data_IF_742084431138
#
_entry.id   IF_742084431138
#
_cell.length_a   1.000
_cell.length_b   1.000
_cell.length_c   1.000
_cell.angle_alpha   90.00
_cell.angle_beta   90.00
_cell.angle_gamma   90.00
#
_symmetry.space_group_name_H-M   'P 1'
#
loop_
_entity.id
_entity.type
_entity.pdbx_description
1 polymer ?
#
# COMPACT_ATOMS: atom_id res chain seq x y z
N UNK A 1 24.28 -1.64 -11.23
CA UNK A 1 23.46 -2.22 -11.07
C UNK A 1 22.26 -1.65 -10.19
N UNK A 2 20.73 -1.88 -11.40
CA UNK A 2 19.89 -1.05 -10.25
C UNK A 2 19.97 -1.66 -8.74
N UNK A 3 20.05 -2.93 -8.78
CA UNK A 3 19.84 -3.53 -7.21
C UNK A 3 21.19 -3.38 -6.26
N UNK A 4 22.08 -2.62 -6.39
CA UNK A 4 23.57 -2.72 -5.79
C UNK A 4 22.79 -2.49 -4.44
N UNK A 5 22.26 -1.50 -3.89
CA UNK A 5 21.36 -0.85 -2.60
C UNK A 5 20.96 -2.22 -1.92
N UNK A 6 19.62 -2.95 -2.86
CA UNK A 6 19.32 -3.68 -2.15
C UNK A 6 20.29 -5.20 -1.91
N UNK A 7 21.15 -5.58 -2.74
CA UNK A 7 22.43 -6.69 -2.33
C UNK A 7 22.58 -5.81 -0.89
N UNK A 8 23.34 -4.91 -1.10
CA UNK A 8 24.16 -4.68 0.03
C UNK A 8 23.03 -4.26 1.72
N UNK A 9 21.76 -4.66 1.47
CA UNK A 9 20.89 -4.74 2.72
C UNK A 9 20.70 -5.97 2.80
N UNK A 10 20.74 -7.07 2.01
CA UNK A 10 20.49 -8.33 2.13
C UNK A 10 21.69 -8.63 2.49
N UNK A 11 23.41 -8.64 2.31
CA UNK A 11 24.52 -8.60 2.89
C UNK A 11 24.21 -8.54 4.59
N UNK A 12 23.81 -7.50 4.69
CA UNK A 12 24.43 -6.76 6.08
C UNK A 12 22.70 -7.39 7.34
N UNK A 13 21.83 -7.53 6.44
CA UNK A 13 20.33 -7.84 7.12
C UNK A 13 20.00 -9.12 7.79
N UNK A 14 20.37 -10.21 6.52
CA UNK A 14 19.64 -11.99 6.49
C UNK A 14 21.21 -12.48 6.82
N UNK A 15 20.86 -13.34 7.89
CA UNK A 15 21.37 -14.66 8.79
C UNK A 15 20.83 -15.64 7.98
N UNK A 16 19.83 -15.90 7.92
CA UNK A 16 19.77 -16.88 6.72
C UNK A 16 19.95 -17.25 5.41
N UNK A 17 20.68 -18.04 5.17
CA UNK A 17 21.42 -18.71 4.12
C UNK A 17 20.16 -18.68 2.90
N UNK A 18 19.20 -19.19 3.16
CA UNK A 18 18.01 -19.82 2.20
C UNK A 18 17.36 -18.33 1.35
N UNK A 19 16.81 -17.36 2.92
CA UNK A 19 16.44 -16.61 2.49
C UNK A 19 17.38 -15.62 1.62
N UNK A 20 18.57 -15.79 1.80
CA UNK A 20 19.68 -14.57 1.38
C UNK A 20 19.65 -15.06 -0.42
N UNK A 21 19.72 -16.22 -0.63
CA UNK A 21 20.06 -17.12 -1.57
C UNK A 21 19.18 -16.68 -2.74
N UNK A 22 17.36 -16.67 -2.20
CA UNK A 22 16.38 -16.18 -2.65
C UNK A 22 16.21 -15.16 -3.53
N UNK A 23 16.71 -14.11 -2.05
CA UNK A 23 17.06 -12.51 -2.44
C UNK A 23 17.57 -12.24 -3.34
N UNK A 24 19.21 -12.71 -3.36
CA UNK A 24 20.20 -12.62 -4.38
C UNK A 24 19.94 -13.32 -5.81
N UNK A 25 19.05 -14.09 -5.75
CA UNK A 25 18.82 -14.46 -7.10
C UNK A 25 17.46 -13.58 -7.63
N UNK A 26 16.98 -13.55 -6.77
CA UNK A 26 15.65 -12.15 -7.31
C UNK A 26 16.45 -11.19 -7.84
N UNK A 27 17.46 -10.67 -7.71
CA UNK A 27 18.24 -8.97 -7.68
C UNK A 27 18.70 -9.59 -9.05
N UNK A 28 19.59 -10.67 -9.09
CA UNK A 28 19.79 -11.26 -10.27
C UNK A 28 19.12 -11.07 -11.79
N UNK A 29 17.60 -11.76 -11.55
CA UNK A 29 16.76 -12.06 -12.14
C UNK A 29 16.34 -10.07 -12.37
N UNK A 30 15.53 -9.54 -11.57
CA UNK A 30 15.62 -8.10 -11.50
C UNK A 30 16.75 -7.39 -12.48
N UNK A 31 17.76 -7.40 -12.31
CA UNK A 31 18.61 -6.73 -13.11
C UNK A 31 18.95 -7.12 -14.92
N UNK A 32 18.54 -8.81 -14.89
CA UNK A 32 18.39 -8.61 -15.96
C UNK A 32 16.93 -8.28 -16.80
N UNK A 33 16.28 -7.85 -16.18
CA UNK A 33 14.65 -7.78 -16.75
C UNK A 33 14.51 -6.68 -17.11
N UNK A 34 14.76 -5.60 -15.93
CA UNK A 34 14.85 -4.43 -15.78
C UNK A 34 15.01 -3.32 -17.50
N UNK A 35 16.25 -3.68 -17.88
CA UNK A 35 16.41 -3.19 -19.06
C UNK A 35 15.90 -3.43 -20.34
N UNK A 36 15.02 -4.65 -19.89
CA UNK A 36 14.52 -5.68 -21.30
C UNK A 36 13.49 -4.88 -22.21
N UNK A 37 12.99 -5.01 -23.20
CA UNK A 37 11.52 -4.13 -23.73
C UNK A 37 10.51 -5.29 -23.65
N UNK A 38 10.80 -6.84 -23.56
CA UNK A 38 10.74 -7.63 -23.27
C UNK A 38 10.52 -8.47 -22.30
N UNK A 39 9.54 -9.49 -21.54
CA UNK A 39 10.15 -10.52 -20.90
C UNK A 39 9.07 -11.41 -20.76
N UNK A 40 8.80 -12.42 -20.98
CA UNK A 40 8.82 -13.95 -20.82
C UNK A 40 7.94 -14.20 -19.36
N UNK A 41 6.77 -14.60 -18.96
CA UNK A 41 6.32 -15.23 -17.13
C UNK A 41 7.56 -16.13 -16.72
N UNK A 42 7.90 -16.83 -17.84
CA UNK A 42 9.27 -17.79 -17.44
C UNK A 42 10.41 -17.36 -16.44
N UNK A 43 10.63 -16.18 -17.09
CA UNK A 43 12.03 -15.45 -16.35
C UNK A 43 11.38 -14.56 -15.58
N UNK A 44 9.88 -14.31 -15.17
CA UNK A 44 9.56 -13.34 -13.66
C UNK A 44 9.37 -14.55 -12.98
N UNK A 45 9.53 -15.85 -12.92
CA UNK A 45 9.01 -16.50 -11.78
C UNK A 45 9.99 -16.53 -10.77
N UNK A 46 11.25 -16.81 -10.27
CA UNK A 46 11.95 -16.09 -9.71
C UNK A 46 11.72 -14.78 -8.51
N UNK A 47 10.99 -13.70 -9.15
CA UNK A 47 10.63 -12.79 -8.45
C UNK A 47 8.79 -13.12 -7.93
N UNK A 48 8.23 -13.61 -8.39
CA UNK A 48 6.86 -14.11 -8.08
C UNK A 48 7.11 -15.14 -7.31
N UNK A 49 8.11 -16.28 -7.23
CA UNK A 49 8.33 -16.67 -6.33
C UNK A 49 9.08 -15.98 -4.64
N UNK A 50 9.60 -15.20 -5.53
CA UNK A 50 9.78 -14.38 -3.58
C UNK A 50 8.79 -13.92 -3.23
N UNK A 51 7.87 -13.29 -4.35
CA UNK A 51 6.71 -12.46 -3.84
C UNK A 51 5.89 -13.17 -3.19
N UNK A 52 5.83 -14.02 -3.21
CA UNK A 52 4.62 -15.35 -2.56
C UNK A 52 5.62 -15.91 -1.27
N UNK A 53 6.37 -15.74 -0.83
CA UNK A 53 7.12 -16.31 0.36
C UNK A 53 6.20 -15.58 1.26
N UNK A 54 6.61 -16.74 2.52
CA UNK A 54 6.02 -16.76 3.95
C UNK A 54 6.78 -15.26 4.74
N UNK A 55 8.28 -14.93 4.59
CA UNK A 55 9.24 -15.02 4.81
C UNK A 55 8.96 -13.32 5.08
N UNK A 56 9.18 -12.63 5.82
CA UNK A 56 8.45 -10.97 5.85
C UNK A 56 9.68 -9.84 4.35
N UNK A 57 11.05 -10.19 4.80
CA UNK A 57 11.78 -9.50 3.78
C UNK A 57 12.11 -10.22 2.24
N UNK A 58 11.56 -11.03 2.17
CA UNK A 58 11.85 -11.90 1.06
C UNK A 58 10.21 -11.48 0.41
N UNK A 59 9.50 -11.63 0.66
CA UNK A 59 8.33 -11.19 0.12
C UNK A 59 7.73 -9.74 -0.16
N UNK A 60 8.61 -8.81 0.45
CA UNK A 60 8.54 -7.35 0.51
C UNK A 60 9.73 -7.03 -0.70
N UNK A 61 10.70 -7.51 -0.69
CA UNK A 61 11.71 -7.12 -1.81
C UNK A 61 10.95 -7.61 -3.17
N UNK A 62 10.66 -9.50 -3.40
CA UNK A 62 10.00 -9.69 -4.32
C UNK A 62 9.00 -9.23 -4.92
N UNK A 63 8.02 -8.56 -4.24
CA UNK A 63 6.78 -7.67 -4.52
C UNK A 63 7.22 -6.40 -5.09
N UNK A 64 8.12 -5.79 -3.98
CA UNK A 64 8.72 -4.77 -5.09
C UNK A 64 9.22 -4.61 -6.44
N UNK A 65 10.11 -5.69 -6.58
CA UNK A 65 10.52 -5.83 -7.93
C UNK A 65 9.60 -5.94 -8.80
N UNK A 66 8.24 -6.85 -8.72
CA UNK A 66 7.30 -6.99 -9.37
C UNK A 66 6.37 -5.89 -9.68
N UNK A 67 6.37 -4.99 -8.65
CA UNK A 67 6.01 -3.71 -8.90
C UNK A 67 6.52 -2.68 -9.69
N UNK A 68 7.69 -2.93 -9.93
CA UNK A 68 8.61 -1.99 -10.48
C UNK A 68 9.15 -2.60 -12.38
N UNK A 69 8.74 -3.70 -12.50
CA UNK A 69 8.75 -4.61 -13.42
C UNK A 69 7.54 -4.22 -14.04
N UNK A 70 6.38 -3.83 -13.47
CA UNK A 70 4.90 -3.60 -13.65
C UNK A 70 4.36 -2.18 -14.42
N UNK A 71 5.65 -1.12 -14.18
CA UNK A 71 5.79 -0.42 -15.08
C UNK A 71 5.51 -0.23 -16.58
N UNK A 72 6.44 -0.91 -16.80
CA UNK A 72 6.84 -1.20 -18.39
C UNK A 72 6.12 -2.44 -18.57
N UNK A 73 6.49 -3.99 -17.80
CA UNK A 73 6.22 -4.98 -18.77
C UNK A 73 4.21 -5.24 -18.20
N UNK A 74 3.57 -5.84 -19.36
CA UNK A 74 2.16 -5.87 -19.10
C UNK A 74 2.25 -7.46 -18.27
N UNK A 75 3.51 -8.56 -18.32
CA UNK A 75 3.42 -9.72 -18.11
C UNK A 75 3.47 -9.80 -16.87
N UNK A 76 4.26 -8.68 -15.48
CA UNK A 76 4.43 -8.31 -14.32
C UNK A 76 3.20 -7.63 -13.84
N UNK A 77 2.30 -6.91 -14.74
CA UNK A 77 1.13 -7.00 -14.41
C UNK A 77 -0.23 -7.92 -14.37
N UNK A 78 0.12 -9.01 -15.40
CA UNK A 78 -0.73 -10.30 -15.29
C UNK A 78 -0.14 -11.39 -14.05
N UNK A 79 1.51 -10.93 -13.62
CA UNK A 79 1.27 -11.60 -12.54
C UNK A 79 0.92 -11.24 -11.27
N UNK A 80 0.95 -9.96 -11.19
CA UNK A 80 0.03 -9.45 -9.98
C UNK A 80 -1.84 -9.58 -9.84
N UNK A 81 -1.87 -9.27 -11.06
CA UNK A 81 -3.56 -10.25 -11.24
C UNK A 81 -3.90 -11.29 -10.58
N UNK A 82 -2.96 -12.05 -10.97
CA UNK A 82 -2.98 -13.80 -10.80
C UNK A 82 -2.46 -13.14 -9.22
N UNK A 83 -1.68 -12.37 -8.24
CA UNK A 83 -1.36 -13.10 -6.90
C UNK A 83 -2.49 -12.16 -6.07
N UNK A 84 -3.34 -10.71 -6.76
CA UNK A 84 -4.03 -10.48 -5.86
C UNK A 84 -5.63 -11.24 -5.95
N UNK A 85 -5.76 -12.32 -6.92
CA UNK A 85 -7.00 -12.91 -6.63
C UNK A 85 -6.25 -14.43 -6.07
N UNK A 86 -5.40 -14.51 -5.74
CA UNK A 86 -4.81 -16.19 -5.15
C UNK A 86 -5.94 -16.38 -3.77
N UNK A 87 -6.13 -17.75 -3.80
CA UNK A 87 -7.01 -18.14 -3.45
C UNK A 87 -5.85 -17.84 -1.17
N UNK A 88 -4.82 -17.96 -1.51
CA UNK A 88 -4.09 -17.24 0.18
C UNK A 88 -4.27 -15.98 0.48
N UNK A 89 -4.29 -15.70 1.22
CA UNK A 89 -4.62 -14.44 2.16
C UNK A 89 -3.15 -13.49 2.15
N UNK A 90 -2.51 -13.98 2.18
CA UNK A 90 -1.27 -13.80 2.77
C UNK A 90 -0.45 -12.75 1.08
N UNK A 91 -0.59 -14.14 0.22
CA UNK A 91 -0.38 -13.37 -1.37
C UNK A 91 -0.65 -12.01 -1.64
N UNK A 92 -2.03 -12.58 -1.34
CA UNK A 92 -3.01 -10.90 -1.48
C UNK A 92 -2.18 -9.81 -1.04
N UNK A 93 -2.32 -9.77 0.50
CA UNK A 93 -1.95 -8.67 1.57
C UNK A 93 -0.29 -8.29 0.76
N UNK A 94 0.37 -9.14 0.55
CA UNK A 94 1.78 -8.95 0.12
C UNK A 94 1.78 -7.84 -0.94
N UNK A 95 1.27 -8.33 -2.42
CA UNK A 95 0.58 -7.32 -3.10
C UNK A 95 0.26 -6.00 -3.11
N UNK A 96 -1.18 -5.85 -2.31
CA UNK A 96 -1.61 -4.43 -1.84
C UNK A 96 -0.48 -3.69 -1.17
N UNK A 97 0.00 -4.78 -0.17
CA UNK A 97 0.96 -3.64 0.84
C UNK A 97 1.89 -3.29 -0.15
N UNK A 98 2.59 -3.60 -1.35
CA UNK A 98 3.89 -2.74 -1.93
C UNK A 98 3.35 -2.39 -3.26
N UNK A 99 1.54 -1.98 -3.31
CA UNK A 99 1.94 -0.98 -4.17
C UNK A 99 2.63 0.21 -4.73
N UNK A 100 2.39 1.10 -5.78
CA UNK A 100 3.71 1.82 -5.95
C UNK A 100 2.85 2.44 -6.43
N UNK A 101 3.40 4.36 -6.79
CA UNK A 101 3.29 5.39 -7.48
C UNK A 101 4.31 4.63 -8.41
N UNK A 102 4.11 5.50 -9.97
CA UNK A 102 5.02 5.42 -11.38
C UNK A 102 4.02 4.17 -12.11
N UNK A 103 3.60 2.72 -11.58
CA UNK A 103 2.46 2.00 -12.22
C UNK A 103 1.24 3.07 -12.84
N UNK A 104 0.67 2.46 -13.94
CA UNK A 104 -0.64 3.46 -14.60
C UNK A 104 -1.67 3.22 -13.18
N UNK A 105 -2.39 4.22 -13.36
CA UNK A 105 -3.30 4.69 -12.73
C UNK A 105 -4.38 3.65 -12.55
N UNK A 106 -5.04 3.42 -13.78
CA UNK A 106 -5.94 2.30 -14.63
C UNK A 106 -5.81 1.34 -13.73
N UNK A 107 -4.49 0.71 -13.87
CA UNK A 107 -4.05 -0.24 -13.10
C UNK A 107 -3.73 -0.42 -11.52
N UNK A 108 -3.37 0.37 -11.06
CA UNK A 108 -3.52 0.64 -9.24
C UNK A 108 -5.15 0.43 -9.04
N UNK A 109 -6.02 1.44 -9.69
CA UNK A 109 -7.40 1.03 -9.70
C UNK A 109 -7.94 -0.12 -9.35
N UNK A 110 -7.98 -0.93 -10.71
CA UNK A 110 -7.97 -2.42 -10.93
C UNK A 110 -7.77 -3.54 -9.32
N UNK A 111 -6.19 -3.04 -8.98
CA UNK A 111 -6.04 -3.60 -7.81
C UNK A 111 -6.71 -3.38 -6.51
N UNK A 112 -6.51 -2.06 -6.48
CA UNK A 112 -7.44 -1.58 -5.27
C UNK A 112 -8.68 -2.03 -5.12
N UNK A 113 -9.67 -1.88 -6.27
CA UNK A 113 -10.66 -2.69 -6.02
C UNK A 113 -10.92 -3.86 -5.71
N UNK A 114 -9.96 -4.86 -6.18
CA UNK A 114 -10.09 -6.40 -5.89
C UNK A 114 -9.83 -6.57 -4.50
N UNK A 115 -8.89 -6.19 -3.69
CA UNK A 115 -8.40 -5.58 -2.59
C UNK A 115 -9.32 -5.90 -1.39
N UNK A 116 -10.12 -4.26 -2.02
CA UNK A 116 -11.24 -3.54 -0.75
C UNK A 116 -12.67 -4.01 -1.00
N UNK A 117 -13.34 -5.18 -1.85
CA UNK A 117 -13.49 -6.40 -1.83
C UNK A 117 -12.86 -7.57 -1.58
N UNK A 118 -12.36 -7.96 -0.99
CA UNK A 118 -11.94 -8.82 -0.41
C UNK A 118 -12.59 -9.54 1.06
N UNK A 119 -13.35 -10.57 0.31
CA UNK A 119 -14.39 -11.44 1.56
C UNK A 119 -13.68 -11.90 2.94
N UNK A 120 -12.20 -12.14 2.81
CA UNK A 120 -11.41 -12.93 3.66
C UNK A 120 -10.38 -12.58 4.30
N UNK A 121 -9.43 -11.38 3.72
CA UNK A 121 -8.33 -10.81 4.48
C UNK A 121 -8.66 -9.22 4.92
N UNK A 122 -9.29 -9.25 5.78
CA UNK A 122 -9.51 -7.72 6.52
C UNK A 122 -8.34 -7.13 6.50
N UNK A 123 -7.08 -7.42 7.22
CA UNK A 123 -5.66 -6.72 6.26
C UNK A 123 -5.63 -6.44 4.86
N UNK A 124 -6.27 -7.12 3.80
CA UNK A 124 -6.40 -6.78 2.70
C UNK A 124 -6.71 -5.49 2.09
N UNK A 125 -7.79 -5.26 2.99
CA UNK A 125 -9.08 -4.16 2.30
C UNK A 125 -8.65 -3.41 3.76
N UNK A 126 -7.62 -3.32 4.57
CA UNK A 126 -6.82 -2.22 5.55
C UNK A 126 -5.69 -1.55 4.42
N UNK A 127 -5.29 -2.41 3.69
CA UNK A 127 -3.80 -2.19 2.62
C UNK A 127 -4.80 -1.46 2.01
N UNK A 128 -5.78 -1.33 0.85
CA UNK A 128 -6.61 -1.14 -0.15
C UNK A 128 -6.95 0.44 0.17
N UNK A 129 -7.61 0.74 1.53
CA UNK A 129 -7.45 1.68 1.99
C UNK A 129 -6.09 2.53 2.12
N UNK A 130 -5.45 2.22 2.62
CA UNK A 130 -4.02 3.01 2.97
C UNK A 130 -3.62 3.20 1.50
N UNK A 131 -3.65 1.96 0.43
CA UNK A 131 -3.22 2.31 -0.97
C UNK A 131 -3.98 3.29 -1.66
N UNK A 132 -5.21 3.57 -1.60
CA UNK A 132 -6.40 4.12 -1.92
C UNK A 132 -6.14 5.43 -1.58
N UNK A 133 -5.66 6.08 -0.19
CA UNK A 133 -5.05 7.26 0.46
C UNK A 133 -3.37 7.80 -0.36
N UNK A 134 -2.72 6.64 -0.67
CA UNK A 134 -1.24 7.34 -0.94
C UNK A 134 -1.46 7.57 -2.27
N UNK A 135 -2.52 6.90 -3.31
CA UNK A 135 -2.40 7.68 -4.32
C UNK A 135 -3.49 8.75 -4.71
N UNK A 136 -4.24 8.88 -4.01
CA UNK A 136 -5.19 9.90 -3.82
C UNK A 136 -6.40 9.81 -4.68
N UNK A 137 -7.12 8.69 -4.91
CA UNK A 137 -8.19 7.92 -5.79
C UNK A 137 -8.74 8.50 -5.43
N UNK A 138 -9.46 9.81 -5.72
CA UNK A 138 -10.75 10.44 -5.16
C UNK A 138 -11.93 9.37 -5.64
N UNK A 139 -11.79 9.51 -7.13
CA UNK A 139 -13.13 8.39 -7.86
C UNK A 139 -13.13 7.68 -7.25
N UNK A 140 -12.73 6.91 -6.18
CA UNK A 140 -13.26 5.62 -5.80
C UNK A 140 -13.64 6.15 -4.10
N UNK A 141 -14.09 7.55 -3.68
CA UNK A 141 -14.85 7.25 -2.50
C UNK A 141 -16.00 6.66 -2.69
N UNK A 142 -17.08 6.70 -3.36
CA UNK A 142 -18.35 6.37 -3.12
C UNK A 142 -17.97 4.48 -2.73
N UNK A 143 -16.82 4.12 -3.52
CA UNK A 143 -16.75 2.46 -3.31
C UNK A 143 -15.78 1.94 -1.87
N UNK A 144 -15.38 3.01 -1.13
CA UNK A 144 -14.96 3.05 -0.10
C UNK A 144 -16.18 3.35 0.92
N UNK A 145 -16.93 4.23 0.76
CA UNK A 145 -18.32 4.69 1.40
C UNK A 145 -18.97 2.94 1.53
N UNK A 146 -19.44 2.45 0.61
CA UNK A 146 -20.03 1.92 -0.18
C UNK A 146 -19.51 0.02 0.99
N UNK A 147 -17.94 0.16 0.87
CA UNK A 147 -16.88 -0.90 1.71
C UNK A 147 -17.41 -0.44 3.05
N UNK A 148 -17.49 0.52 3.54
CA UNK A 148 -17.33 0.82 5.27
C UNK A 148 -18.68 0.53 5.46
N UNK A 149 -19.58 0.78 5.12
CA UNK A 149 -21.12 0.36 5.61
C UNK A 149 -21.05 -1.20 5.54
N UNK A 150 -20.87 -1.88 4.52
CA UNK A 150 -20.87 -3.09 4.87
C UNK A 150 -19.65 -3.73 6.06
N UNK A 151 -18.85 -3.20 6.32
CA UNK A 151 -17.53 -3.53 6.97
C UNK A 151 -17.94 -4.15 8.50
N UNK A 152 -17.78 -5.15 8.81
CA UNK A 152 -18.25 -6.08 10.31
C UNK A 152 -17.39 -5.87 11.43
N UNK A 153 -15.61 -6.08 10.87
CA UNK A 153 -14.61 -5.94 11.52
C UNK A 153 -14.28 -4.36 12.39
N UNK A 154 -14.71 -3.79 13.54
CA UNK A 154 -14.35 -2.78 14.22
C UNK A 154 -13.00 -1.88 13.60
N UNK A 155 -11.87 -2.73 14.06
CA UNK A 155 -10.15 -2.71 13.76
C UNK A 155 -10.36 -1.81 12.01
N UNK A 156 -10.75 -3.00 11.05
CA UNK A 156 -10.62 -2.47 9.81
C UNK A 156 -11.68 -1.47 9.07
N UNK A 157 -13.06 -0.96 10.37
CA UNK A 157 -13.71 -0.07 9.70
C UNK A 157 -13.10 1.14 10.21
N UNK A 158 -12.41 1.42 11.50
CA UNK A 158 -11.99 2.39 11.75
C UNK A 158 -10.53 3.00 11.13
N UNK A 159 -9.91 1.93 10.24
CA UNK A 159 -8.94 2.01 9.44
C UNK A 159 -9.42 2.68 7.75
N UNK A 160 -10.38 1.83 7.44
CA UNK A 160 -11.25 2.48 6.16
C UNK A 160 -11.62 4.10 6.51
N UNK A 161 -12.27 4.02 7.64
CA UNK A 161 -12.69 4.97 8.05
C UNK A 161 -12.17 6.08 7.76
N UNK A 162 -10.89 6.00 8.22
CA UNK A 162 -9.62 7.23 8.42
C UNK A 162 -8.97 7.45 7.51
N UNK A 163 -9.12 6.24 6.36
CA UNK A 163 -8.14 6.89 4.92
C UNK A 163 -9.14 7.31 4.36
N UNK A 164 -10.17 6.76 4.33
CA UNK A 164 -11.40 7.53 3.60
C UNK A 164 -11.78 8.74 3.66
N UNK A 165 -12.00 9.57 5.18
CA UNK A 165 -11.88 11.00 5.45
C UNK A 165 -10.86 11.58 5.04
N UNK A 166 -9.63 11.17 4.89
CA UNK A 166 -8.09 11.85 4.81
C UNK A 166 -8.14 12.17 2.87
N UNK A 167 -8.87 11.50 2.14
CA UNK A 167 -9.25 11.44 1.00
C UNK A 167 -10.20 12.01 0.09
N UNK A 168 -11.46 12.30 1.57
CA UNK A 168 -12.72 12.89 1.17
C UNK A 168 -12.56 14.37 1.63
N UNK A 169 -12.17 14.53 2.75
CA UNK A 169 -12.29 15.33 3.53
C UNK A 169 -11.03 16.08 3.84
N UNK A 170 -9.88 15.53 3.39
CA UNK A 170 -8.52 15.72 3.56
C UNK A 170 -7.80 15.87 4.92
N UNK A 171 -8.99 15.20 5.87
CA UNK A 171 -8.27 15.55 7.52
C UNK A 171 -9.02 14.21 8.01
N UNK A 172 -9.08 13.64 9.48
CA UNK A 172 -10.22 12.93 9.87
C UNK A 172 -10.59 13.57 11.07
N UNK A 173 -11.55 13.86 11.82
CA UNK A 173 -11.69 13.97 13.37
C UNK A 173 -12.16 12.87 14.01
N UNK A 174 -11.77 12.48 15.44
CA UNK A 174 -11.86 11.36 16.22
C UNK A 174 -12.50 11.79 17.66
N UNK A 175 -12.84 11.42 18.84
CA UNK A 175 -13.48 11.71 19.72
C UNK A 175 -11.74 11.04 20.52
N UNK A 176 -11.05 11.95 21.37
CA UNK A 176 -10.09 11.59 22.24
C UNK A 176 -10.37 11.59 23.69
N UNK A 177 -9.82 11.21 24.57
CA UNK A 177 -9.92 11.80 26.00
C UNK A 177 -9.92 12.59 26.68
N UNK A 178 -10.41 13.29 27.95
CA UNK A 178 -10.67 14.67 27.96
C UNK A 178 -11.25 15.46 27.29
N UNK A 179 -13.18 15.46 26.58
CA UNK A 179 -13.74 15.93 25.90
C UNK A 179 -12.75 16.66 24.55
N UNK A 180 -11.69 16.51 24.43
CA UNK A 180 -10.58 16.75 23.13
C UNK A 180 -11.41 15.73 22.17
N UNK A 181 -10.82 16.25 20.71
CA UNK A 181 -10.78 15.62 19.40
C UNK A 181 -9.38 15.47 18.88
N UNK A 182 -9.06 14.33 18.37
CA UNK A 182 -7.99 13.92 17.71
C UNK A 182 -8.18 14.53 16.37
N UNK A 183 -7.27 15.64 15.76
CA UNK A 183 -7.23 15.83 14.19
C UNK A 183 -6.36 15.18 13.42
N UNK A 184 -6.71 14.18 12.51
CA UNK A 184 -5.20 13.62 11.56
C UNK A 184 -5.31 14.37 10.49
N UNK A 185 -4.37 14.79 9.47
CA UNK A 185 -4.03 15.19 8.36
C UNK A 185 -2.74 14.63 7.61
N UNK A 186 -2.99 14.85 6.36
CA UNK A 186 -1.89 14.92 5.43
C UNK A 186 -0.61 15.53 6.27
N UNK A 187 0.70 15.34 5.73
CA UNK A 187 1.80 16.38 5.85
C UNK A 187 2.35 16.91 4.70
N UNK A 188 3.20 17.47 4.34
CA UNK A 188 3.60 17.64 3.58
C UNK A 188 5.24 16.71 2.69
N UNK A 189 5.01 15.80 3.77
CA UNK A 189 6.56 14.46 3.46
C UNK A 189 5.43 13.56 3.19
N UNK A 190 4.27 13.43 3.21
CA UNK A 190 3.42 12.54 2.48
C UNK A 190 2.81 11.44 4.33
N UNK A 191 3.42 11.97 5.16
CA UNK A 191 2.94 11.07 6.15
C UNK A 191 1.44 11.51 6.85
N UNK A 192 0.72 11.02 8.05
CA UNK A 192 0.00 11.75 8.45
C UNK A 192 -0.16 12.25 10.35
N UNK A 193 -0.05 13.45 9.89
CA UNK A 193 -0.19 14.08 11.54
C UNK A 193 -1.11 14.30 12.83
N UNK A 194 -1.01 13.63 13.78
CA UNK A 194 -2.41 13.67 14.76
C UNK A 194 -1.98 14.17 15.82
N UNK A 195 -3.23 15.79 16.02
CA UNK A 195 -3.05 16.51 16.81
C UNK A 195 -3.88 16.42 18.07
N UNK A 196 -4.26 16.52 19.22
CA UNK A 196 -5.20 16.93 19.96
C UNK A 196 -5.90 18.45 19.60
N UNK A 197 -7.11 18.78 19.80
CA UNK A 197 -7.75 20.19 19.20
C UNK A 197 -8.94 19.80 20.42
N UNK A 198 -9.39 20.94 20.64
CA UNK A 198 -10.34 21.16 21.43
C UNK A 198 -11.76 21.44 20.43
N UNK A 199 -13.06 21.17 21.01
CA UNK A 199 -13.93 21.55 20.41
C UNK A 199 -14.21 23.19 19.60
N UNK A 200 -13.65 23.87 20.41
CA UNK A 200 -13.92 25.28 19.87
C UNK A 200 -13.20 25.77 18.59
N UNK A 201 -11.75 25.00 18.72
CA UNK A 201 -10.92 24.82 17.82
C UNK A 201 -11.41 24.35 16.30
N UNK A 202 -12.50 23.61 16.00
CA UNK A 202 -12.50 23.00 14.93
C UNK A 202 -14.44 22.92 14.93
N UNK A 203 -15.03 23.81 15.32
CA UNK A 203 -16.26 24.13 15.16
C UNK A 203 -16.84 24.37 13.62
N UNK A 204 -15.94 24.92 12.94
CA UNK A 204 -16.58 24.81 11.21
C UNK A 204 -15.46 24.21 10.76
N UNK A 205 -15.81 23.89 9.49
CA UNK A 205 -14.45 23.48 8.41
C UNK A 205 -13.46 24.00 8.15
N UNK A 206 -13.72 26.16 8.40
CA UNK A 206 -12.90 26.68 7.80
C UNK A 206 -11.67 26.98 8.90
N UNK A 207 -12.19 26.44 10.08
CA UNK A 207 -11.40 26.89 11.27
C UNK A 207 -10.07 25.20 11.21
N UNK A 208 -10.73 24.05 10.63
CA UNK A 208 -10.04 22.89 10.67
C UNK A 208 -9.22 23.14 10.12
N UNK A 209 -9.61 24.05 8.46
CA UNK A 209 -8.38 23.99 7.63
C UNK A 209 -7.55 25.22 8.33
N UNK A 210 -8.00 26.18 8.57
CA UNK A 210 -7.07 27.23 9.61
C UNK A 210 -6.14 26.26 10.39
N UNK A 211 -6.55 25.38 11.03
CA UNK A 211 -5.59 24.77 11.87
C UNK A 211 -4.09 23.79 11.75
N UNK A 212 -5.12 23.18 10.78
CA UNK A 212 -4.07 21.68 10.00
C UNK A 212 -2.73 23.41 8.95
N UNK A 213 -3.39 24.11 8.19
CA UNK A 213 -2.52 24.74 7.62
C UNK A 213 -1.63 25.35 8.72
N UNK A 214 -1.96 25.43 9.88
CA UNK A 214 -0.64 26.75 11.11
C UNK A 214 0.20 25.65 11.56
N UNK A 215 -0.33 23.84 11.19
CA UNK A 215 0.43 23.01 11.89
C UNK A 215 1.40 21.94 10.58
N UNK A 216 0.52 22.04 9.43
CA UNK A 216 1.15 21.84 8.37
C UNK A 216 3.04 21.66 7.97
N UNK A 217 3.41 21.07 8.35
CA UNK A 217 5.18 20.75 8.32
C UNK A 217 5.00 20.35 6.78
#
# INVERSE_FOLDING_TARGET
>A
MPTTRTRKFIEEAFNNVEEKQILLATCDVYDTLEPKETITIDELEPIVNAARNKHMGVWQIGADFLWKLAIKHEVAREAIRNLITSKKVNERLQIIACIRKGVSVPFCKEIILTAIADKKGKRVREKAAQAFKELNLKELVPIFEDALDREQDDQTKKSIEMYLGLVRDGYVLKASFDNKLSLGFPTKKGGICFITVSHEEVKTEEMIKDVIDKRRD
#
